data_IF_002826292193
#
_entry.id   IF_002826292193
#
_cell.length_a   1.000
_cell.length_b   1.000
_cell.length_c   1.000
_cell.angle_alpha   90.00
_cell.angle_beta   90.00
_cell.angle_gamma   90.00
#
_symmetry.space_group_name_H-M   'P 1'
#
loop_
_entity.id
_entity.type
_entity.pdbx_description
1 polymer ?
#
# COMPACT_ATOMS: atom_id res chain seq x y z
N UNK A 1 -11.78 -1.68 4.46
CA UNK A 1 -10.65 -1.88 5.30
C UNK A 1 -10.07 -3.71 5.33
N UNK A 2 -10.74 -4.29 6.04
CA UNK A 2 -10.53 -6.17 5.74
C UNK A 2 -10.51 -6.95 5.03
N UNK A 3 -11.27 -6.69 3.40
CA UNK A 3 -11.36 -6.99 2.29
C UNK A 3 -9.76 -6.70 1.78
N UNK A 4 -9.06 -5.41 1.43
CA UNK A 4 -7.94 -4.98 1.26
C UNK A 4 -6.73 -6.16 1.78
N UNK A 5 -7.04 -6.22 3.31
CA UNK A 5 -6.50 -7.29 3.92
C UNK A 5 -6.29 -8.37 3.66
N UNK A 6 -7.21 -9.32 3.06
CA UNK A 6 -7.42 -10.72 3.21
C UNK A 6 -6.58 -10.68 1.77
N UNK A 7 -6.87 -9.83 1.32
CA UNK A 7 -7.13 -10.12 -0.11
C UNK A 7 -5.50 -9.62 -1.02
N UNK A 8 -4.71 -8.29 -0.04
CA UNK A 8 -3.40 -8.14 -0.41
C UNK A 8 -2.61 -8.13 0.48
N UNK A 9 -2.78 -8.53 1.56
CA UNK A 9 -1.66 -8.30 2.73
C UNK A 9 -2.11 -9.74 3.78
N UNK A 10 -2.73 -10.70 3.46
CA UNK A 10 -3.13 -12.01 4.01
C UNK A 10 -2.38 -12.38 5.37
N UNK A 11 -1.01 -12.52 4.27
CA UNK A 11 0.04 -13.55 5.57
C UNK A 11 0.37 -12.25 6.47
N UNK A 12 1.02 -11.16 6.51
CA UNK A 12 0.95 -9.64 7.67
C UNK A 12 -0.05 -9.91 8.68
N UNK A 13 -1.12 -9.82 7.75
CA UNK A 13 -2.58 -9.39 8.83
C UNK A 13 -2.40 -10.68 9.76
N UNK A 14 -2.58 -12.02 9.24
CA UNK A 14 -3.00 -12.94 10.05
C UNK A 14 -1.53 -13.26 11.28
N UNK A 15 -0.57 -13.43 10.61
CA UNK A 15 0.77 -13.24 11.60
C UNK A 15 0.44 -12.13 12.51
N UNK A 16 0.50 -10.78 12.03
CA UNK A 16 0.33 -10.22 13.40
C UNK A 16 -0.69 -9.97 14.26
N UNK A 17 -1.75 -10.51 13.29
CA UNK A 17 -3.10 -10.93 14.88
C UNK A 17 -3.15 -12.20 15.63
N UNK A 18 -1.91 -13.27 15.10
CA UNK A 18 -1.73 -14.45 15.77
C UNK A 18 -0.81 -14.09 17.02
N UNK A 19 0.32 -13.35 16.28
CA UNK A 19 0.96 -12.87 17.65
C UNK A 19 0.55 -11.99 18.84
N UNK A 20 -0.28 -10.89 18.26
CA UNK A 20 -0.83 -10.26 19.18
C UNK A 20 -2.46 -11.16 20.17
N UNK A 21 -2.36 -12.39 19.46
CA UNK A 21 -3.47 -13.29 19.98
C UNK A 21 -4.98 -12.51 19.98
N UNK A 22 -4.96 -11.90 18.70
CA UNK A 22 -6.26 -10.70 18.39
C UNK A 22 -6.88 -12.44 17.39
N UNK A 23 -7.96 -12.55 17.99
CA UNK A 23 -8.84 -12.93 16.90
C UNK A 23 -9.65 -12.72 15.63
N UNK A 24 -9.28 -13.26 14.66
CA UNK A 24 -9.63 -12.70 13.47
C UNK A 24 -11.09 -13.71 12.71
N UNK A 25 -12.72 -13.05 13.64
CA UNK A 25 -14.30 -13.00 13.07
C UNK A 25 -14.97 -12.72 12.16
N UNK A 26 -13.92 -12.18 10.96
CA UNK A 26 -14.50 -12.00 10.13
C UNK A 26 -14.72 -13.09 8.83
N UNK A 27 -16.27 -12.83 8.84
CA UNK A 27 -16.77 -14.36 7.88
C UNK A 27 -16.08 -14.29 6.73
N UNK A 28 -16.08 -13.27 6.29
CA UNK A 28 -15.70 -12.91 4.89
C UNK A 28 -13.88 -13.40 4.85
N UNK A 29 -13.56 -13.10 5.94
CA UNK A 29 -11.89 -13.42 5.89
C UNK A 29 -11.89 -14.96 6.57
N UNK A 30 -12.72 -15.83 6.85
CA UNK A 30 -12.05 -16.69 7.51
C UNK A 30 -11.44 -18.02 6.80
N UNK A 31 -12.12 -17.79 5.25
CA UNK A 31 -11.66 -18.90 4.34
C UNK A 31 -10.62 -18.80 3.97
N UNK A 32 -10.12 -17.18 3.83
CA UNK A 32 -8.76 -16.93 3.58
C UNK A 32 -7.70 -17.47 4.67
N UNK A 33 -8.11 -16.94 5.41
CA UNK A 33 -7.03 -17.44 7.24
C UNK A 33 -6.75 -18.55 7.57
N UNK A 34 -8.55 -19.48 7.18
CA UNK A 34 -7.80 -21.33 7.17
C UNK A 34 -7.28 -21.59 6.72
N UNK A 35 -7.61 -21.35 5.21
CA UNK A 35 -6.20 -21.93 3.93
C UNK A 35 -4.54 -21.35 4.50
N UNK A 36 -4.68 -19.94 4.57
CA UNK A 36 -3.31 -19.90 5.50
C UNK A 36 -3.00 -20.70 6.26
N UNK A 37 -3.52 -20.62 7.56
CA UNK A 37 -3.01 -21.58 8.67
C UNK A 37 -2.58 -22.80 8.46
N UNK A 38 -3.67 -23.47 7.59
CA UNK A 38 -3.29 -24.68 7.11
C UNK A 38 -2.34 -25.07 6.06
N UNK A 39 -1.53 -24.31 5.43
CA UNK A 39 -0.45 -23.98 4.44
C UNK A 39 0.53 -24.07 5.37
N UNK A 40 0.63 -22.95 6.62
CA UNK A 40 1.82 -22.83 7.27
C UNK A 40 2.03 -23.93 8.20
N UNK A 41 1.18 -24.60 8.54
CA UNK A 41 1.42 -26.16 9.49
C UNK A 41 1.76 -27.24 8.81
N UNK A 42 2.33 -27.15 6.99
CA UNK A 42 3.11 -27.95 6.59
C UNK A 42 4.45 -27.79 6.32
N UNK A 43 5.14 -26.58 6.42
CA UNK A 43 7.01 -26.05 6.18
C UNK A 43 7.31 -25.48 7.78
N UNK A 44 7.07 -26.87 8.21
CA UNK A 44 8.96 -27.08 9.03
C UNK A 44 10.08 -27.62 8.54
N UNK A 45 10.77 -26.69 8.04
CA UNK A 45 11.93 -26.32 7.58
C UNK A 45 12.38 -25.35 7.17
N UNK A 46 13.03 -24.30 8.27
CA UNK A 46 14.63 -23.76 7.44
C UNK A 46 13.80 -22.60 7.18
N UNK A 47 13.19 -21.50 6.74
CA UNK A 47 13.39 -20.05 6.57
C UNK A 47 13.59 -19.11 7.61
N UNK A 48 15.20 -18.40 7.32
CA UNK A 48 15.59 -17.54 8.06
C UNK A 48 15.28 -16.34 8.60
N UNK A 49 15.21 -16.09 9.29
CA UNK A 49 14.43 -14.85 10.14
C UNK A 49 15.35 -13.72 9.46
N UNK A 50 14.29 -13.37 8.13
CA UNK A 50 14.73 -12.27 7.68
C UNK A 50 13.10 -12.10 7.45
N UNK A 51 12.90 -10.75 8.39
CA UNK A 51 11.57 -9.87 8.46
C UNK A 51 11.29 -9.57 6.93
N UNK A 52 9.77 -9.80 6.51
CA UNK A 52 9.58 -9.36 5.00
C UNK A 52 10.36 -8.30 4.81
N UNK A 53 11.47 -8.30 4.02
CA UNK A 53 12.44 -7.01 3.61
C UNK A 53 11.50 -6.00 2.61
N UNK A 54 11.12 -5.15 3.29
CA UNK A 54 10.93 -4.08 2.22
C UNK A 54 12.08 -4.30 1.21
N UNK A 55 12.16 -4.48 0.13
CA UNK A 55 12.94 -4.68 -0.85
C UNK A 55 13.35 -2.60 -0.92
N UNK A 56 14.13 -2.40 -0.63
CA UNK A 56 14.27 -0.92 -1.03
C UNK A 56 13.85 -0.75 -2.30
N UNK A 57 13.32 0.09 -2.65
CA UNK A 57 13.04 0.37 -3.76
C UNK A 57 14.06 1.33 -4.38
N UNK A 58 15.15 1.19 -5.43
CA UNK A 58 15.95 2.39 -6.25
C UNK A 58 15.22 3.14 -5.55
N UNK A 59 15.91 4.70 -5.52
CA UNK A 59 15.52 6.13 -5.82
C UNK A 59 15.75 5.97 -7.29
N UNK A 60 14.54 6.72 -7.58
CA UNK A 60 14.33 7.57 -8.98
C UNK A 60 13.74 8.63 -8.87
N UNK A 61 13.27 10.15 -9.19
CA UNK A 61 12.67 11.27 -8.93
C UNK A 61 10.99 10.63 -8.92
N UNK A 62 11.17 10.08 -9.47
CA UNK A 62 9.34 9.72 -9.50
C UNK A 62 9.04 8.73 -8.15
N UNK A 63 9.81 7.66 -8.11
CA UNK A 63 9.39 6.97 -6.94
C UNK A 63 9.64 7.68 -5.63
N UNK A 64 10.49 8.61 -5.16
CA UNK A 64 10.84 9.12 -4.04
C UNK A 64 9.24 10.60 -4.17
N UNK A 65 9.28 10.82 -5.36
CA UNK A 65 7.83 11.82 -5.25
C UNK A 65 6.38 11.02 -4.79
N UNK A 66 6.63 9.49 -5.29
CA UNK A 66 5.54 8.69 -5.36
C UNK A 66 5.46 8.56 -3.52
N UNK A 67 6.59 7.93 -2.92
CA UNK A 67 6.77 7.93 -1.51
C UNK A 67 6.44 8.93 -0.61
N UNK A 68 6.68 10.78 -1.29
CA UNK A 68 6.13 11.70 -0.44
C UNK A 68 4.89 11.45 -0.30
N UNK A 69 3.84 11.34 -1.62
CA UNK A 69 2.52 11.23 -1.35
C UNK A 69 2.14 10.21 -0.70
N UNK A 70 2.70 9.37 -1.00
CA UNK A 70 1.89 8.26 0.00
C UNK A 70 2.35 8.58 1.41
N UNK A 71 3.60 8.76 1.71
CA UNK A 71 3.66 9.31 3.50
C UNK A 71 2.69 10.22 3.73
N UNK A 72 2.37 11.56 3.19
CA UNK A 72 1.31 12.45 3.23
C UNK A 72 0.12 11.86 3.55
N UNK A 73 -0.78 11.20 2.16
CA UNK A 73 -2.03 10.88 2.39
C UNK A 73 -1.87 9.72 3.31
N UNK A 74 -1.25 8.70 3.14
CA UNK A 74 -0.98 7.73 4.29
C UNK A 74 -1.24 7.91 5.82
N UNK A 75 -0.38 8.80 6.38
CA UNK A 75 -0.20 9.38 7.84
C UNK A 75 -1.15 10.79 7.46
N UNK A 76 -2.03 10.73 6.57
CA UNK A 76 -2.93 12.47 7.18
C UNK A 76 -1.54 13.56 7.65
N UNK A 77 -0.37 13.59 7.19
CA UNK A 77 0.35 14.58 7.45
C UNK A 77 0.34 16.10 5.87
N UNK A 78 0.61 17.20 6.83
CA UNK A 78 0.15 18.15 6.17
C UNK A 78 0.81 18.48 4.92
N UNK A 79 0.39 18.84 3.74
CA UNK A 79 1.46 18.60 2.72
C UNK A 79 2.48 19.75 2.71
N UNK A 80 2.56 20.83 3.37
CA UNK A 80 3.21 21.49 3.82
C UNK A 80 4.16 21.09 4.33
N UNK A 81 4.47 19.84 5.27
CA UNK A 81 5.85 19.54 5.50
C UNK A 81 6.62 19.22 4.78
N UNK A 82 6.65 19.06 3.09
CA UNK A 82 7.68 18.86 2.38
C UNK A 82 8.83 20.27 2.30
N UNK A 83 7.80 21.80 2.90
CA UNK A 83 8.31 23.05 2.59
C UNK A 83 9.67 22.88 4.45
N UNK A 84 8.83 22.07 5.09
CA UNK A 84 10.04 21.98 6.62
C UNK A 84 11.54 21.81 6.12
N UNK A 85 12.06 22.57 6.45
CA UNK A 85 13.76 22.68 5.79
C UNK A 85 14.67 21.62 6.91
N UNK A 86 14.33 20.76 7.83
CA UNK A 86 15.13 19.86 8.36
C UNK A 86 14.26 18.57 7.86
N UNK A 87 13.40 18.53 7.71
CA UNK A 87 12.95 17.07 6.68
C UNK A 87 13.87 17.64 5.36
N UNK A 88 13.63 18.40 4.67
CA UNK A 88 14.33 18.61 3.43
C UNK A 88 16.15 18.17 3.62
N UNK A 89 16.42 19.26 4.83
CA UNK A 89 17.84 18.32 5.47
C UNK A 89 18.39 17.00 5.76
N UNK A 90 17.10 16.19 6.23
CA UNK A 90 17.67 15.14 6.29
C UNK A 90 17.17 14.37 4.96
N UNK A 91 16.23 14.38 4.08
CA UNK A 91 16.62 14.11 2.42
C UNK A 91 18.34 13.97 2.21
N UNK A 92 18.35 15.38 1.71
CA UNK A 92 19.77 15.91 1.49
C UNK A 92 20.78 14.95 2.32
N UNK A 93 20.72 14.98 3.16
CA UNK A 93 21.81 13.85 4.38
C UNK A 93 21.70 12.36 3.37
N UNK A 94 20.55 12.18 3.64
CA UNK A 94 20.44 10.21 3.37
C UNK A 94 20.63 10.24 1.67
N UNK A 95 20.78 11.38 0.68
CA UNK A 95 21.25 11.24 -0.78
C UNK A 95 21.84 12.33 -0.95
N UNK A 96 23.55 11.76 -1.05
CA UNK A 96 24.34 12.82 -1.83
C UNK A 96 24.15 13.64 -2.94
N UNK A 97 23.41 12.55 -4.19
CA UNK A 97 23.22 13.25 -5.54
C UNK A 97 22.08 14.61 -5.21
N UNK A 98 20.91 14.35 -4.41
CA UNK A 98 19.58 14.83 -4.19
C UNK A 98 19.75 16.52 -4.20
N UNK A 99 19.12 17.08 -5.09
CA UNK A 99 19.48 18.82 -4.91
C UNK A 99 18.18 18.94 -4.21
N UNK A 100 18.43 20.25 -3.50
CA UNK A 100 16.95 20.67 -2.72
C UNK A 100 15.78 20.98 -3.72
N UNK A 101 16.46 21.56 -4.76
CA UNK A 101 15.57 21.99 -6.37
C UNK A 101 14.57 20.67 -6.70
N UNK A 102 15.20 19.71 -6.64
CA UNK A 102 14.83 18.15 -6.90
C UNK A 102 13.77 17.75 -5.93
N UNK A 103 13.69 18.04 -4.82
CA UNK A 103 12.60 18.10 -3.71
C UNK A 103 10.92 18.73 -4.29
N UNK A 104 10.21 17.84 -4.47
CA UNK A 104 9.07 18.32 -4.27
C UNK A 104 8.38 19.94 -3.91
N UNK A 105 7.97 20.82 -4.53
CA UNK A 105 7.13 21.79 -3.60
C UNK A 105 5.87 21.38 -3.19
N UNK A 106 4.77 22.27 -2.39
CA UNK A 106 4.06 21.86 -2.29
C UNK A 106 2.77 21.73 -3.86
N UNK A 107 2.83 22.64 -4.60
CA UNK A 107 2.26 22.60 -5.28
C UNK A 107 2.31 21.46 -6.51
N UNK A 108 3.65 20.20 -6.63
CA UNK A 108 3.95 19.83 -7.50
C UNK A 108 3.31 18.38 -6.32
N UNK A 109 3.81 18.26 -4.99
CA UNK A 109 2.69 17.01 -4.69
C UNK A 109 1.44 17.43 -4.68
N UNK A 110 0.94 18.38 -4.57
CA UNK A 110 -0.91 18.54 -4.40
C UNK A 110 -1.29 18.30 -6.33
N UNK A 111 -0.09 18.86 -7.41
CA UNK A 111 -0.61 18.08 -8.57
C UNK A 111 -0.89 16.50 -8.46
N UNK A 112 -0.03 16.11 -7.95
CA UNK A 112 0.64 14.87 -8.03
C UNK A 112 -0.66 13.87 -7.30
N UNK A 113 -1.23 13.92 -6.00
CA UNK A 113 -2.39 13.73 -5.54
C UNK A 113 -3.48 14.01 -6.16
N UNK A 114 -3.90 14.74 -6.88
CA UNK A 114 -4.91 14.90 -7.51
C UNK A 114 -4.68 13.83 -9.27
N UNK A 115 -3.81 13.80 -9.24
CA UNK A 115 -3.37 13.20 -10.35
C UNK A 115 -4.01 11.31 -9.93
N UNK A 116 -2.87 11.37 -9.14
CA UNK A 116 -3.40 9.75 -8.02
C UNK A 116 -4.79 9.63 -7.99
N UNK A 117 -5.41 10.48 -7.34
CA UNK A 117 -7.31 10.41 -7.30
C UNK A 117 -7.53 10.24 -8.33
N UNK A 118 -7.64 11.03 -9.56
CA UNK A 118 -8.11 10.79 -10.69
C UNK A 118 -7.72 9.28 -11.66
N UNK A 119 -6.33 8.81 -11.21
CA UNK A 119 -5.92 7.35 -11.98
C UNK A 119 -7.43 6.17 -11.16
N UNK A 120 -6.93 6.96 -9.65
CA UNK A 120 -7.51 6.06 -8.70
C UNK A 120 -9.16 5.92 -8.99
N UNK A 121 -10.11 6.92 -9.17
CA UNK A 121 -11.35 7.03 -9.77
C UNK A 121 -11.45 6.27 -11.18
N UNK A 122 -11.04 6.77 -11.73
CA UNK A 122 -10.86 6.07 -13.14
C UNK A 122 -10.35 4.50 -13.12
N UNK A 123 -9.91 3.95 -12.15
CA UNK A 123 -9.56 2.75 -12.04
C UNK A 123 -10.97 1.76 -11.68
N UNK A 124 -11.41 2.63 -9.89
CA UNK A 124 -12.77 2.20 -9.87
C UNK A 124 -14.01 2.39 -10.54
N UNK A 125 -14.55 3.39 -11.71
CA UNK A 125 -15.39 3.58 -12.14
C UNK A 125 -15.17 2.33 -13.57
N UNK A 126 -13.98 1.69 -13.98
CA UNK A 126 -14.26 0.88 -14.70
C UNK A 126 -14.42 -0.45 -14.17
N UNK A 127 -13.72 -1.04 -13.04
CA UNK A 127 -13.92 -2.05 -12.23
C UNK A 127 -15.71 -2.19 -12.20
N UNK A 128 -16.33 -0.86 -11.68
CA UNK A 128 -17.94 -0.61 -11.41
C UNK A 128 -18.51 -1.04 -12.73
N UNK A 129 -17.62 -0.75 -14.05
CA UNK A 129 -18.45 -1.47 -15.30
C UNK A 129 -18.39 -2.09 -15.72
N UNK A 130 -17.45 -2.99 -15.34
CA UNK A 130 -17.18 -4.18 -15.77
C UNK A 130 -18.07 -5.28 -14.97
N UNK A 131 -18.48 -4.96 -13.41
CA UNK A 131 -19.09 -5.48 -12.93
C UNK A 131 -21.12 -5.48 -14.04
N UNK A 132 -21.18 -4.28 -14.14
CA UNK A 132 -22.73 -4.33 -14.79
C UNK A 132 -22.75 -4.89 -15.64
N UNK A 133 -21.56 -5.41 -16.88
CA UNK A 133 -21.63 -6.15 -18.18
C UNK A 133 -21.74 -7.71 -17.92
N UNK A 134 -21.42 -7.85 -16.81
CA UNK A 134 -21.04 -9.13 -16.38
C UNK A 134 -22.73 -9.68 -15.74
N UNK A 135 -23.11 -8.90 -15.06
CA UNK A 135 -24.22 -9.34 -14.41
C UNK A 135 -25.55 -9.03 -15.61
N UNK A 136 -25.36 -8.58 -16.65
CA UNK A 136 -26.50 -8.89 -18.01
C UNK A 136 -26.09 -10.42 -18.96
N UNK A 137 -25.62 -10.91 -18.58
CA UNK A 137 -25.10 -12.41 -19.30
C UNK A 137 -25.24 -13.35 -19.02
N UNK A 138 -26.32 -13.20 -17.58
CA UNK A 138 -26.92 -14.74 -17.62
C UNK A 138 -27.98 -15.09 -18.40
N UNK A 139 -28.01 -15.94 -19.51
CA UNK A 139 -29.11 -16.38 -20.28
C UNK A 139 -30.35 -17.24 -19.18
N UNK A 140 -31.79 -16.33 -19.14
CA UNK A 140 -32.74 -17.01 -18.49
C UNK A 140 -32.91 -18.65 -19.01
N UNK A 141 -33.11 -19.77 -17.51
CA UNK A 141 -33.04 -21.14 -18.20
C UNK A 141 -34.79 -21.31 -17.31
#
# INVERSE_FOLDING_TARGET
LRKHLYENHLDAWVEGCDKLKIPINAKEASKHVDAYRSRKGQKTGASSNSEPGQKRTEFSQEAFVDALVEFIVGDDQSINVVENQQLRAIFLMLRAELKDSDIPHRTKIRKRIIEVWDEHLNTLQREMGVYFLSSTSQPDS
#
